data_IF_550553662116
#
_entry.id   IF_550553662116
#
_cell.length_a   1.000
_cell.length_b   1.000
_cell.length_c   1.000
_cell.angle_alpha   90.00
_cell.angle_beta   90.00
_cell.angle_gamma   90.00
#
_symmetry.space_group_name_H-M   'P 1'
#
loop_
_entity.id
_entity.type
_entity.pdbx_description
1 polymer ?
#
# COMPACT_ATOMS: atom_id res chain seq x y z
N UNK A 1 43.29 76.16 20.92
CA UNK A 1 42.08 77.12 19.72
C UNK A 1 40.90 75.85 19.31
N UNK A 2 39.17 75.60 19.99
CA UNK A 2 39.30 76.67 20.45
C UNK A 2 37.59 75.66 21.22
N UNK A 3 37.52 76.15 22.35
CA UNK A 3 36.15 75.84 22.82
C UNK A 3 35.15 76.19 22.09
N UNK A 4 33.33 76.48 22.57
CA UNK A 4 32.53 75.16 23.20
C UNK A 4 31.37 75.26 22.41
N UNK A 5 30.40 74.52 23.12
CA UNK A 5 28.57 75.24 22.92
C UNK A 5 27.97 74.29 22.60
N UNK A 6 26.47 73.99 23.13
CA UNK A 6 25.67 74.71 24.53
C UNK A 6 24.75 73.82 24.02
N UNK A 7 23.99 73.36 25.64
CA UNK A 7 23.27 73.70 26.35
C UNK A 7 21.02 73.64 25.59
N UNK A 8 20.56 72.49 25.65
CA UNK A 8 19.02 72.78 25.97
C UNK A 8 18.58 71.79 26.55
N UNK A 9 17.94 71.35 28.23
CA UNK A 9 17.37 71.62 28.77
C UNK A 9 15.87 71.12 27.84
N UNK A 10 14.92 70.39 28.41
CA UNK A 10 13.67 70.62 28.82
C UNK A 10 13.32 69.12 29.38
N UNK A 11 12.20 68.89 30.19
CA UNK A 11 11.83 68.34 31.47
C UNK A 11 10.37 68.71 31.42
N UNK A 12 9.22 67.72 30.55
CA UNK A 12 8.16 68.01 30.86
C UNK A 12 7.30 66.71 31.05
N UNK A 13 6.41 66.29 32.40
CA UNK A 13 5.90 65.57 32.59
C UNK A 13 5.32 63.96 32.15
N UNK A 14 5.14 63.22 32.31
CA UNK A 14 4.34 62.44 32.12
C UNK A 14 2.58 62.07 32.25
N UNK A 15 1.90 61.93 31.75
CA UNK A 15 0.38 62.15 31.72
C UNK A 15 -0.34 60.98 31.14
N UNK A 16 -0.57 60.77 32.22
CA UNK A 16 -1.41 58.94 32.76
C UNK A 16 -2.80 59.14 31.38
N UNK A 17 -2.30 57.73 30.39
CA UNK A 17 -3.42 57.46 30.17
C UNK A 17 -3.28 55.70 29.40
N UNK A 18 -3.78 55.07 30.00
CA UNK A 18 -4.88 53.98 30.00
C UNK A 18 -5.84 53.79 28.61
N UNK A 19 -5.30 52.81 28.70
CA UNK A 19 -5.63 52.40 27.33
C UNK A 19 -5.82 50.29 27.73
N UNK A 20 -6.44 49.89 28.15
CA UNK A 20 -5.91 48.21 28.87
C UNK A 20 -6.86 48.13 27.66
N UNK A 21 -5.78 47.31 26.19
CA UNK A 21 -6.30 46.36 25.07
C UNK A 21 -6.38 45.08 26.17
N UNK A 22 -7.20 44.50 26.36
CA UNK A 22 -7.57 43.12 26.83
C UNK A 22 -6.90 42.19 25.78
N UNK A 23 -5.96 41.90 25.79
CA UNK A 23 -5.16 40.89 24.74
C UNK A 23 -6.02 39.32 25.04
N UNK A 24 -7.04 39.17 24.93
CA UNK A 24 -7.63 37.94 24.79
C UNK A 24 -6.80 36.69 24.79
N UNK A 25 -6.34 36.53 25.77
CA UNK A 25 -5.33 35.28 25.80
C UNK A 25 -5.50 33.76 25.03
N UNK A 26 -4.54 33.73 24.24
CA UNK A 26 -5.40 32.60 23.25
C UNK A 26 -4.93 31.25 24.00
N UNK A 27 -6.27 30.26 24.28
CA UNK A 27 -6.38 29.22 25.16
C UNK A 27 -4.92 28.50 25.37
N UNK A 28 -4.50 28.26 26.55
CA UNK A 28 -3.54 27.03 25.91
C UNK A 28 -3.77 25.64 26.45
N UNK A 29 -4.89 25.74 26.21
CA UNK A 29 -5.53 23.92 26.33
C UNK A 29 -6.55 24.17 25.38
N UNK A 30 -6.83 22.71 24.75
CA UNK A 30 -7.69 22.31 24.27
C UNK A 30 -8.47 21.09 24.99
N UNK A 31 -9.70 20.92 24.78
CA UNK A 31 -10.60 19.37 25.35
C UNK A 31 -10.89 19.34 24.08
N UNK A 32 -11.09 17.39 23.91
CA UNK A 32 -11.46 16.61 23.33
C UNK A 32 -12.06 15.57 23.75
N UNK A 33 -13.27 15.71 23.72
CA UNK A 33 -14.35 14.59 24.19
C UNK A 33 -14.94 13.76 23.32
N UNK A 34 -14.19 12.39 23.79
CA UNK A 34 -14.52 11.31 22.89
C UNK A 34 -15.43 10.41 23.63
N UNK A 35 -16.94 10.53 22.90
CA UNK A 35 -17.73 10.06 23.57
C UNK A 35 -17.84 10.49 25.68
N UNK A 36 -17.04 9.58 26.64
CA UNK A 36 -17.80 10.18 27.74
C UNK A 36 -16.42 10.42 28.01
N UNK A 37 -14.72 10.21 27.72
CA UNK A 37 -13.43 10.36 28.03
C UNK A 37 -12.88 11.89 27.42
N UNK A 38 -12.46 12.63 28.19
CA UNK A 38 -11.82 13.69 27.70
C UNK A 38 -10.11 13.57 28.03
N UNK A 39 -9.81 14.35 26.69
CA UNK A 39 -8.64 14.61 25.95
C UNK A 39 -8.08 16.21 26.22
N UNK A 40 -6.95 16.35 26.52
CA UNK A 40 -6.66 17.47 26.34
C UNK A 40 -5.49 17.60 25.64
N UNK A 41 -5.29 18.82 24.90
CA UNK A 41 -4.54 18.95 23.64
C UNK A 41 -3.99 20.47 23.84
N UNK A 42 -2.83 20.51 23.77
CA UNK A 42 -2.22 22.01 23.14
C UNK A 42 -2.10 22.56 21.87
N UNK A 43 -1.76 23.51 21.29
CA UNK A 43 -2.12 23.90 20.50
C UNK A 43 -0.99 23.36 19.37
N UNK A 44 0.34 22.89 19.61
CA UNK A 44 1.26 22.49 18.65
C UNK A 44 1.27 20.69 18.88
N UNK A 45 0.14 20.43 19.43
CA UNK A 45 -0.20 18.81 19.26
C UNK A 45 -1.13 18.77 18.03
N UNK A 46 -1.82 19.73 18.00
CA UNK A 46 -3.43 20.23 17.43
C UNK A 46 -2.28 20.49 15.91
N UNK A 47 -1.27 21.47 16.04
CA UNK A 47 -0.47 21.49 14.80
C UNK A 47 0.34 20.61 14.12
N UNK A 48 0.71 19.51 15.07
CA UNK A 48 1.63 18.54 14.59
C UNK A 48 1.35 18.23 13.13
N UNK A 49 0.27 17.39 12.62
CA UNK A 49 -0.41 17.06 11.28
C UNK A 49 -1.40 17.76 10.91
N UNK A 50 -0.90 19.09 10.47
CA UNK A 50 -1.52 19.96 10.14
C UNK A 50 -1.64 19.91 8.65
N UNK A 51 -2.54 20.71 7.58
CA UNK A 51 -3.74 20.77 8.13
C UNK A 51 -4.82 19.58 8.67
N UNK A 52 -5.77 19.42 9.52
CA UNK A 52 -6.02 18.67 10.04
C UNK A 52 -7.93 18.85 11.00
N UNK A 53 -8.65 18.14 11.25
CA UNK A 53 -9.70 18.60 11.80
C UNK A 53 -10.03 19.21 12.60
N UNK A 54 -8.93 18.77 13.72
CA UNK A 54 -8.91 20.16 14.98
C UNK A 54 -8.48 21.58 14.36
N UNK A 55 -7.57 21.59 13.50
CA UNK A 55 -7.32 22.74 13.13
C UNK A 55 -8.39 23.63 12.89
N UNK A 56 -8.70 22.88 12.03
CA UNK A 56 -9.92 23.03 11.07
C UNK A 56 -11.09 23.30 12.20
N UNK A 57 -11.68 23.09 13.27
CA UNK A 57 -12.50 23.55 13.79
C UNK A 57 -11.77 24.46 15.36
N UNK A 58 -10.64 24.28 15.89
CA UNK A 58 -10.24 25.26 16.57
C UNK A 58 -9.78 26.25 16.05
N UNK A 59 -9.18 26.57 15.40
CA UNK A 59 -8.41 27.70 14.39
C UNK A 59 -8.96 28.51 13.22
N UNK A 60 -10.56 27.77 12.91
CA UNK A 60 -10.74 28.71 11.77
C UNK A 60 -11.23 29.96 12.25
N UNK A 61 -11.82 30.65 11.19
CA UNK A 61 -12.72 32.08 11.18
C UNK A 61 -14.07 31.72 11.50
N UNK A 62 -14.51 30.28 11.67
CA UNK A 62 -15.74 29.79 11.90
C UNK A 62 -16.56 30.29 13.50
N UNK A 63 -17.49 30.29 13.33
CA UNK A 63 -18.44 30.50 14.76
C UNK A 63 -18.16 29.19 15.97
N UNK A 64 -17.48 28.33 15.37
CA UNK A 64 -16.69 27.21 16.90
C UNK A 64 -15.52 27.71 16.93
N UNK A 65 -14.91 28.34 16.18
CA UNK A 65 -13.16 28.56 16.73
C UNK A 65 -12.86 29.36 17.81
N UNK A 66 -14.29 30.31 18.53
CA UNK A 66 -14.35 30.34 20.21
C UNK A 66 -13.99 28.87 20.46
N UNK A 67 -14.77 27.91 20.59
CA UNK A 67 -14.79 27.35 22.19
C UNK A 67 -13.46 26.38 21.59
N UNK A 68 -13.16 26.11 23.06
CA UNK A 68 -12.43 25.56 23.60
C UNK A 68 -12.37 23.50 23.69
N UNK A 69 -13.62 23.12 23.53
CA UNK A 69 -14.30 22.04 23.91
C UNK A 69 -14.80 21.70 22.46
N UNK A 70 -14.45 20.50 22.21
CA UNK A 70 -14.84 19.43 21.06
C UNK A 70 -16.07 18.45 21.34
N UNK A 71 -16.58 17.98 20.64
CA UNK A 71 -17.07 16.08 21.40
C UNK A 71 -17.35 15.74 20.01
N UNK A 72 -16.68 14.29 20.00
CA UNK A 72 -16.63 13.54 19.13
C UNK A 72 -17.18 12.15 19.20
N UNK A 73 -17.95 11.21 18.34
CA UNK A 73 -18.02 10.04 18.79
C UNK A 73 -17.44 8.85 17.81
N UNK A 74 -16.21 8.79 18.68
CA UNK A 74 -15.10 7.56 17.95
C UNK A 74 -14.68 6.85 18.79
N UNK A 75 -13.87 5.82 18.69
CA UNK A 75 -13.53 4.86 20.26
C UNK A 75 -12.13 5.92 20.81
N UNK A 76 -12.64 5.63 22.12
CA UNK A 76 -11.66 6.25 22.75
C UNK A 76 -9.98 6.18 23.37
N UNK A 77 -9.96 4.38 23.45
CA UNK A 77 -9.05 3.64 23.09
C UNK A 77 -7.93 4.42 22.07
N UNK A 78 -8.41 4.35 20.89
CA UNK A 78 -8.12 4.45 19.46
C UNK A 78 -7.56 5.84 19.61
N UNK A 79 -8.06 6.62 20.06
CA UNK A 79 -8.11 8.31 20.03
C UNK A 79 -7.10 8.66 21.15
N UNK A 80 -6.37 7.91 21.93
CA UNK A 80 -5.44 7.91 22.78
C UNK A 80 -4.27 7.69 22.02
N UNK A 81 -4.23 6.81 21.30
CA UNK A 81 -2.80 6.51 20.39
C UNK A 81 -2.62 7.80 19.34
N UNK A 82 -4.04 8.57 19.00
CA UNK A 82 -4.03 9.43 18.21
C UNK A 82 -3.15 10.34 18.97
N UNK A 83 -3.60 10.66 19.98
CA UNK A 83 -2.78 11.78 21.02
C UNK A 83 -1.56 11.62 21.37
N UNK A 84 -1.03 10.04 21.45
CA UNK A 84 0.48 9.47 21.57
C UNK A 84 1.30 10.43 20.40
N UNK A 85 0.29 10.15 19.19
CA UNK A 85 0.96 10.34 17.92
C UNK A 85 1.28 11.61 17.72
N UNK A 86 0.31 12.83 18.01
CA UNK A 86 0.08 13.98 17.93
C UNK A 86 1.05 14.68 18.55
N UNK A 87 1.19 13.72 19.54
CA UNK A 87 2.37 14.54 20.77
C UNK A 87 4.04 13.97 20.19
N UNK A 88 4.09 13.64 18.85
CA UNK A 88 5.16 13.35 18.29
C UNK A 88 6.18 11.90 18.91
N UNK A 89 5.27 11.11 19.09
CA UNK A 89 5.75 9.79 19.43
C UNK A 89 5.65 8.72 18.34
N UNK A 90 6.17 7.65 17.66
CA UNK A 90 6.48 6.97 16.89
C UNK A 90 5.59 5.51 17.74
N UNK A 91 4.37 5.46 16.95
CA UNK A 91 3.46 4.70 17.82
C UNK A 91 3.10 3.07 16.79
N UNK A 92 4.11 2.88 15.83
CA UNK A 92 4.25 1.59 15.60
C UNK A 92 5.42 1.35 15.67
N UNK A 93 5.61 -0.28 15.92
CA UNK A 93 4.60 -1.01 15.55
C UNK A 93 3.65 -0.62 17.12
N UNK A 94 2.22 -1.63 16.98
CA UNK A 94 1.46 -1.69 18.17
C UNK A 94 1.76 -2.07 19.07
N UNK A 95 2.31 -1.71 20.05
CA UNK A 95 2.40 -2.56 21.42
C UNK A 95 0.65 -3.50 21.85
N UNK A 96 1.25 -4.74 22.07
CA UNK A 96 0.06 -5.71 22.53
C UNK A 96 -0.86 -5.06 23.80
N UNK A 97 -0.14 -4.05 24.42
CA UNK A 97 -1.13 -3.44 25.62
C UNK A 97 -1.55 -2.56 25.31
N UNK A 98 -1.30 -1.88 24.14
CA UNK A 98 -2.07 -0.65 23.68
C UNK A 98 -3.23 -0.84 23.23
N UNK A 99 -3.50 -1.73 22.64
CA UNK A 99 -4.79 -2.70 21.76
C UNK A 99 -6.14 -2.05 22.39
N UNK A 100 -7.21 -1.77 22.10
CA UNK A 100 -8.39 -2.01 23.31
C UNK A 100 -8.78 -3.80 22.69
N UNK A 101 -9.19 -4.12 24.55
CA UNK A 101 -9.34 -5.24 24.79
C UNK A 101 -10.46 -6.03 24.09
N UNK A 102 -11.01 -5.34 22.90
CA UNK A 102 -11.82 -5.86 22.60
C UNK A 102 -11.86 -5.82 20.63
N UNK A 103 -10.40 -5.58 20.35
CA UNK A 103 -9.40 -5.32 19.40
C UNK A 103 -8.47 -6.35 19.38
N UNK A 104 -8.42 -7.17 17.75
CA UNK A 104 -6.86 -8.06 17.54
C UNK A 104 -6.38 -6.63 16.98
N UNK A 105 -5.18 -6.91 16.50
CA UNK A 105 -3.67 -5.95 16.18
C UNK A 105 -4.51 -5.75 14.78
N UNK A 106 -4.64 -6.49 14.15
CA UNK A 106 -5.68 -6.01 11.98
C UNK A 106 -6.77 -5.27 12.66
N UNK A 107 -7.58 -5.67 13.40
CA UNK A 107 -8.73 -4.17 13.27
C UNK A 107 -8.65 -3.31 14.09
N UNK A 108 -7.56 -3.03 14.98
CA UNK A 108 -6.66 -2.27 15.83
C UNK A 108 -6.21 -1.27 14.46
N UNK A 109 -5.20 -1.60 13.76
CA UNK A 109 -4.53 -0.79 12.68
C UNK A 109 -5.97 -0.54 11.53
N UNK A 110 -6.74 -1.04 11.13
CA UNK A 110 -7.57 -0.93 10.24
C UNK A 110 -8.58 0.50 10.66
N UNK A 111 -8.92 0.23 11.96
CA UNK A 111 -9.81 1.18 12.65
C UNK A 111 -9.17 2.32 12.81
N UNK A 112 -7.71 2.14 13.55
CA UNK A 112 -6.97 3.73 13.51
C UNK A 112 -6.48 4.41 12.25
N UNK A 113 -6.52 3.68 11.22
CA UNK A 113 -6.31 3.94 9.89
C UNK A 113 -7.43 5.03 9.40
N UNK A 114 -8.87 4.10 9.46
CA UNK A 114 -10.09 5.43 9.18
C UNK A 114 -10.49 6.22 10.27
N UNK A 115 -9.74 6.39 11.47
CA UNK A 115 -10.11 7.45 12.46
C UNK A 115 -8.93 8.70 11.97
N UNK A 116 -7.76 8.25 11.51
CA UNK A 116 -6.75 9.20 10.80
C UNK A 116 -7.07 9.67 9.87
N UNK A 117 -8.06 9.37 8.73
CA UNK A 117 -8.57 9.67 7.21
C UNK A 117 -9.49 10.42 8.18
N UNK A 118 -10.43 10.02 9.19
CA UNK A 118 -11.72 10.79 9.66
C UNK A 118 -11.13 12.29 10.12
N UNK A 119 -9.90 12.51 11.09
CA UNK A 119 -9.52 13.56 11.59
C UNK A 119 -8.80 14.29 10.53
N UNK A 120 -8.21 13.69 9.23
CA UNK A 120 -7.62 14.51 8.11
C UNK A 120 -6.44 14.11 8.99
N UNK A 121 -5.64 13.30 9.36
CA UNK A 121 -4.18 13.43 10.00
C UNK A 121 -3.29 12.56 8.84
N UNK A 122 -3.15 13.43 7.59
CA UNK A 122 -2.64 12.61 6.06
C UNK A 122 -1.04 11.91 6.48
N UNK A 123 -0.34 12.63 7.28
CA UNK A 123 0.54 11.83 7.71
C UNK A 123 0.59 10.42 8.61
N UNK A 124 -0.24 10.31 9.86
CA UNK A 124 -0.50 9.40 10.15
C UNK A 124 -1.36 8.51 9.37
N UNK A 125 -2.31 8.44 8.50
CA UNK A 125 -2.58 7.61 8.02
C UNK A 125 -1.90 7.51 7.00
N UNK A 126 -0.94 7.66 6.44
CA UNK A 126 -0.07 7.27 5.24
C UNK A 126 0.79 6.26 6.19
N UNK A 127 1.13 6.67 6.91
CA UNK A 127 2.30 6.12 7.73
C UNK A 127 1.10 4.36 8.61
N UNK A 128 -0.04 4.53 8.13
CA UNK A 128 -0.77 3.05 8.51
C UNK A 128 -1.28 2.72 7.42
N UNK A 129 -1.29 3.06 6.26
CA UNK A 129 -1.43 2.63 4.89
C UNK A 129 -0.43 2.42 3.67
N UNK A 130 0.93 3.23 4.56
CA UNK A 130 1.52 2.85 3.29
C UNK A 130 2.48 1.91 4.04
N UNK A 131 3.63 0.84 3.05
CA UNK A 131 4.29 -0.39 3.03
C UNK A 131 5.33 0.30 3.81
N UNK A 132 6.08 0.23 4.92
CA UNK A 132 7.47 1.32 5.57
C UNK A 132 8.29 1.29 4.89
N UNK A 133 8.99 2.10 4.22
CA UNK A 133 10.01 2.22 2.86
C UNK A 133 11.14 1.28 3.87
N UNK A 134 11.88 -0.04 3.22
CA UNK A 134 13.17 -0.86 3.83
C UNK A 134 14.22 0.09 4.60
N UNK A 135 14.51 -0.17 5.73
CA UNK A 135 15.05 0.09 6.19
C UNK A 135 16.76 -0.15 6.20
N UNK A 136 17.10 -1.01 5.27
CA UNK A 136 18.10 -1.27 4.17
C UNK A 136 18.53 -0.94 3.05
N UNK A 137 19.40 -0.25 2.79
CA UNK A 137 19.67 0.04 1.17
C UNK A 137 19.35 -1.06 0.17
N UNK A 138 19.17 -0.70 -0.52
CA UNK A 138 18.00 -1.38 -1.41
C UNK A 138 19.49 -1.87 -2.99
N UNK A 139 20.54 -0.72 -2.68
CA UNK A 139 21.23 -0.40 -4.07
C UNK A 139 22.05 -1.98 -4.28
N UNK A 140 22.40 -2.58 -3.61
CA UNK A 140 22.82 -3.80 -3.64
C UNK A 140 22.16 -4.43 -4.61
N UNK A 141 21.13 -4.77 -4.30
CA UNK A 141 19.91 -5.17 -5.43
C UNK A 141 19.83 -4.77 -6.51
N UNK A 142 20.60 -3.80 -6.58
CA UNK A 142 19.83 -3.16 -8.48
C UNK A 142 18.32 -1.98 -8.21
N UNK A 143 17.96 -2.11 -7.19
CA UNK A 143 16.51 -1.37 -7.17
C UNK A 143 17.45 0.08 -5.99
N UNK A 144 16.09 0.96 -6.28
CA UNK A 144 16.04 2.13 -5.51
C UNK A 144 15.50 1.67 -3.77
N UNK A 145 16.54 2.78 -3.28
CA UNK A 145 15.72 2.50 -1.55
C UNK A 145 14.07 2.96 -1.69
N UNK A 146 13.73 3.69 -2.85
CA UNK A 146 12.37 4.42 -2.43
C UNK A 146 11.48 3.24 -2.91
N UNK A 147 10.37 3.45 -2.09
CA UNK A 147 9.34 2.55 -2.45
C UNK A 147 7.93 3.49 -2.38
N UNK A 148 7.46 3.22 -3.97
CA UNK A 148 6.61 4.05 -4.43
C UNK A 148 4.58 3.30 -4.24
N UNK A 149 3.88 3.96 -4.21
CA UNK A 149 2.53 3.62 -3.87
C UNK A 149 2.10 3.43 -5.56
N UNK A 150 1.64 2.15 -6.19
CA UNK A 150 0.82 2.32 -7.47
C UNK A 150 -0.78 3.41 -7.61
N UNK A 151 -1.16 3.98 -6.10
CA UNK A 151 -2.00 4.96 -6.41
C UNK A 151 -1.33 5.84 -7.30
N UNK A 152 -0.40 6.88 -6.09
CA UNK A 152 0.42 7.84 -6.48
C UNK A 152 0.82 7.46 -8.09
N UNK A 153 1.52 6.43 -8.50
CA UNK A 153 2.06 6.14 -9.94
C UNK A 153 0.54 6.33 -11.01
N UNK A 154 -1.05 6.00 -10.60
CA UNK A 154 -1.66 6.02 -11.17
C UNK A 154 -2.43 7.34 -11.56
N UNK A 155 -1.99 8.49 -10.17
CA UNK A 155 -2.16 9.69 -10.36
C UNK A 155 -1.26 10.50 -11.09
N UNK A 156 -0.10 10.25 -11.10
CA UNK A 156 1.12 10.80 -11.81
C UNK A 156 1.75 11.58 -10.71
N UNK A 157 1.33 11.46 -9.02
CA UNK A 157 1.46 11.58 -8.04
C UNK A 157 3.13 11.57 -7.43
N UNK A 158 4.06 11.64 -8.31
CA UNK A 158 5.23 10.79 -8.34
C UNK A 158 6.60 11.66 -7.22
N UNK A 159 7.33 11.31 -6.55
CA UNK A 159 8.47 12.20 -6.08
C UNK A 159 9.00 12.90 -6.75
N UNK A 160 9.56 13.75 -6.43
CA UNK A 160 10.90 14.29 -7.84
C UNK A 160 11.93 14.03 -8.34
N UNK A 161 12.22 12.71 -7.74
CA UNK A 161 13.26 11.61 -8.15
C UNK A 161 13.22 10.97 -8.93
N UNK A 162 11.97 10.38 -8.74
CA UNK A 162 11.12 9.38 -10.14
C UNK A 162 10.41 9.81 -10.78
N UNK A 163 11.02 8.93 -11.84
CA UNK A 163 10.13 9.31 -13.53
C UNK A 163 10.39 8.37 -14.12
N UNK A 164 9.42 8.31 -15.68
CA UNK A 164 10.06 7.33 -16.45
C UNK A 164 10.95 7.48 -17.27
N UNK A 165 11.88 6.70 -17.57
CA UNK A 165 12.69 5.97 -18.26
C UNK A 165 12.73 5.49 -19.81
N UNK A 166 13.58 5.33 -20.40
CA UNK A 166 13.73 4.15 -20.93
C UNK A 166 14.31 2.63 -20.49
N UNK A 167 14.30 2.83 -19.11
CA UNK A 167 13.93 1.59 -18.58
C UNK A 167 12.81 1.04 -17.86
N UNK A 168 11.96 2.05 -18.00
CA UNK A 168 10.57 1.90 -16.78
C UNK A 168 10.38 2.69 -15.77
N UNK A 169 10.24 2.76 -14.71
CA UNK A 169 9.90 3.49 -13.17
C UNK A 169 10.87 3.30 -12.84
N UNK A 170 11.97 4.52 -12.80
CA UNK A 170 12.96 4.54 -11.94
C UNK A 170 13.46 6.15 -11.24
N UNK A 171 14.07 6.19 -10.10
CA UNK A 171 14.64 6.98 -9.11
C UNK A 171 16.11 7.21 -10.08
N UNK A 172 16.01 8.71 -10.13
CA UNK A 172 17.23 9.30 -10.05
C UNK A 172 18.44 10.40 -9.11
N UNK A 173 18.44 9.42 -8.53
CA UNK A 173 19.34 9.92 -6.94
C UNK A 173 20.83 9.75 -7.57
N UNK A 174 21.40 10.92 -7.66
CA UNK A 174 22.86 11.28 -7.44
C UNK A 174 23.31 10.55 -8.88
N UNK A 175 22.67 10.86 -10.38
CA UNK A 175 23.15 10.34 -11.46
C UNK A 175 22.95 8.78 -11.46
N UNK A 176 22.58 8.23 -10.48
CA UNK A 176 22.23 6.59 -10.79
C UNK A 176 21.02 6.67 -10.93
N UNK A 177 20.48 5.29 -12.26
CA UNK A 177 18.80 5.47 -12.57
C UNK A 177 19.04 3.79 -11.93
N UNK A 178 18.00 4.00 -11.33
CA UNK A 178 17.45 2.52 -10.07
C UNK A 178 16.02 2.94 -10.50
N UNK A 179 15.56 0.91 -10.96
CA UNK A 179 14.15 0.89 -10.61
C UNK A 179 13.65 1.37 -9.18
N UNK A 180 12.53 1.68 -9.27
CA UNK A 180 11.89 1.56 -8.17
C UNK A 180 10.61 0.59 -7.49
N UNK A 181 10.63 0.27 -6.11
CA UNK A 181 9.84 -1.01 -6.01
C UNK A 181 8.40 -0.33 -5.79
N UNK A 182 7.18 -0.49 -6.47
CA UNK A 182 5.94 -0.19 -6.42
C UNK A 182 5.13 -1.16 -6.06
N UNK A 183 4.48 -0.76 -4.52
CA UNK A 183 3.58 -1.10 -3.67
C UNK A 183 2.38 -1.12 -4.40
N UNK A 184 1.16 -2.10 -3.80
CA UNK A 184 0.02 -2.24 -4.35
C UNK A 184 -0.97 -3.28 -3.32
N UNK A 185 -2.14 -2.64 -2.99
CA UNK A 185 -3.03 -3.62 -2.04
C UNK A 185 -3.80 -3.97 -2.65
N UNK A 186 -5.09 -4.65 -2.33
CA UNK A 186 -5.99 -5.54 -2.58
C UNK A 186 -6.45 -5.25 -4.32
N UNK A 187 -5.34 -6.09 -4.57
CA UNK A 187 -5.90 -6.72 -6.56
C UNK A 187 -5.62 -7.96 -6.29
N UNK A 188 -6.90 -8.48 -7.37
CA UNK A 188 -6.59 -9.79 -7.68
C UNK A 188 -5.77 -10.34 -8.21
N UNK A 189 -5.05 -11.36 -7.87
CA UNK A 189 -4.05 -12.26 -8.88
C UNK A 189 -4.61 -13.33 -9.74
N UNK A 190 -4.43 -13.24 -11.12
CA UNK A 190 -4.67 -14.54 -11.84
C UNK A 190 -3.80 -15.33 -12.09
N UNK A 191 -3.64 -16.77 -11.57
CA UNK A 191 -2.64 -17.72 -11.83
C UNK A 191 -3.38 -18.36 -12.84
N UNK A 192 -2.65 -18.07 -14.44
CA UNK A 192 -3.90 -18.72 -15.61
C UNK A 192 -2.59 -19.90 -16.35
N UNK A 193 -3.32 -21.51 -16.16
CA UNK A 193 -2.63 -22.67 -16.72
C UNK A 193 -2.58 -23.11 -18.55
N UNK A 194 -1.50 -23.03 -19.13
CA UNK A 194 -2.31 -22.74 -20.41
C UNK A 194 -1.85 -24.03 -21.07
N UNK A 195 -2.44 -24.77 -21.91
CA UNK A 195 -2.65 -25.86 -22.77
C UNK A 195 -1.68 -26.51 -23.64
N UNK A 196 -1.18 -25.81 -24.47
CA UNK A 196 -0.30 -25.57 -25.37
C UNK A 196 1.22 -25.77 -25.55
N UNK A 197 2.00 -26.56 -25.02
CA UNK A 197 3.20 -27.07 -25.32
C UNK A 197 3.22 -26.86 -26.83
N UNK A 198 4.48 -26.58 -27.57
CA UNK A 198 4.89 -27.03 -28.92
C UNK A 198 4.88 -28.32 -29.05
N UNK A 199 4.80 -28.80 -30.60
CA UNK A 199 4.76 -30.33 -30.81
C UNK A 199 6.30 -31.10 -30.73
N UNK A 200 7.37 -30.29 -30.28
CA UNK A 200 8.38 -30.73 -29.75
C UNK A 200 8.91 -31.18 -29.03
N UNK A 201 8.24 -30.95 -27.51
CA UNK A 201 8.44 -31.63 -26.46
C UNK A 201 9.50 -30.16 -25.74
N UNK A 202 10.36 -29.30 -26.02
CA UNK A 202 11.16 -28.52 -25.93
C UNK A 202 10.18 -27.43 -25.21
N UNK A 203 10.74 -26.02 -24.05
CA UNK A 203 9.98 -24.95 -23.43
C UNK A 203 10.27 -23.82 -24.80
N UNK A 204 9.60 -23.86 -25.41
CA UNK A 204 9.53 -22.56 -26.26
C UNK A 204 9.74 -21.33 -24.94
N UNK A 205 10.59 -20.00 -25.31
CA UNK A 205 10.43 -19.18 -24.61
C UNK A 205 9.78 -17.90 -24.43
N UNK A 206 8.91 -18.06 -25.57
CA UNK A 206 7.80 -17.36 -25.55
C UNK A 206 6.47 -17.95 -25.53
N UNK A 207 6.98 -19.37 -24.87
CA UNK A 207 5.30 -20.42 -24.23
C UNK A 207 5.27 -20.80 -22.93
N UNK A 208 4.61 -19.28 -21.90
CA UNK A 208 4.87 -20.11 -21.09
C UNK A 208 3.48 -21.20 -20.47
N UNK A 209 3.96 -22.11 -19.47
CA UNK A 209 3.33 -22.89 -19.10
C UNK A 209 1.72 -22.49 -18.08
N UNK A 210 2.90 -20.93 -17.44
CA UNK A 210 1.70 -20.22 -16.54
C UNK A 210 1.70 -18.77 -16.87
N UNK A 211 1.12 -18.27 -16.97
CA UNK A 211 0.56 -16.42 -17.30
C UNK A 211 0.52 -15.62 -15.65
N UNK A 212 0.88 -14.65 -15.77
CA UNK A 212 -0.17 -14.36 -14.34
C UNK A 212 -0.65 -13.02 -14.72
N UNK A 213 -1.75 -12.74 -14.10
CA UNK A 213 -2.02 -11.34 -14.54
C UNK A 213 -2.92 -10.69 -13.39
N UNK A 214 -2.69 -9.30 -13.52
CA UNK A 214 -3.34 -8.26 -12.07
C UNK A 214 -5.47 -7.97 -13.12
N UNK A 215 -5.93 -8.61 -12.35
CA UNK A 215 -7.58 -7.86 -12.85
C UNK A 215 -7.91 -6.71 -12.32
N UNK A 216 -8.02 -5.81 -12.83
CA UNK A 216 -7.96 -4.38 -12.44
C UNK A 216 -8.64 -3.44 -12.90
N UNK A 217 -9.74 -2.79 -12.45
CA UNK A 217 -10.85 -2.04 -11.91
C UNK A 217 -10.58 -1.16 -14.18
N UNK A 218 -11.56 -1.22 -14.15
CA UNK A 218 -11.91 -0.74 -15.54
C UNK A 218 -11.42 0.97 -14.96
N UNK A 219 -11.71 1.59 -14.00
CA UNK A 219 -11.38 2.63 -13.92
C UNK A 219 -9.82 2.97 -13.82
N UNK A 220 -8.63 1.93 -13.41
CA UNK A 220 -7.53 1.64 -13.24
C UNK A 220 -7.02 1.69 -14.84
N UNK A 221 -7.32 0.70 -15.27
CA UNK A 221 -6.93 0.48 -16.59
C UNK A 221 -7.11 1.93 -17.52
N UNK A 222 -8.34 2.69 -17.69
CA UNK A 222 -8.39 4.24 -18.36
C UNK A 222 -7.21 4.86 -17.69
N UNK A 223 -6.65 5.17 -16.01
CA UNK A 223 -5.87 5.61 -15.53
C UNK A 223 -4.31 4.95 -16.10
N UNK A 224 -4.19 4.36 -16.38
CA UNK A 224 -3.04 3.64 -17.09
C UNK A 224 -2.60 3.48 -18.56
N UNK A 225 -3.70 4.23 -19.11
CA UNK A 225 -3.72 4.15 -20.60
C UNK A 225 -3.44 5.78 -21.22
N UNK A 226 -3.78 6.39 -19.70
CA UNK A 226 -3.23 7.80 -19.96
C UNK A 226 -2.24 8.33 -19.53
N UNK A 227 -0.88 7.39 -18.95
CA UNK A 227 0.09 7.60 -18.42
C UNK A 227 1.07 8.09 -19.57
N UNK A 228 1.95 8.74 -19.45
CA UNK A 228 3.00 9.38 -20.74
C UNK A 228 4.11 8.40 -21.03
N UNK A 229 3.81 7.82 -22.50
CA UNK A 229 4.79 7.47 -23.18
C UNK A 229 4.32 5.75 -23.17
N UNK A 230 3.26 5.65 -22.00
CA UNK A 230 3.41 3.77 -22.00
C UNK A 230 2.06 3.45 -22.56
N UNK A 231 2.78 1.91 -23.20
CA UNK A 231 1.44 0.73 -23.55
C UNK A 231 1.97 -0.10 -22.83
N UNK A 232 0.96 -0.27 -21.62
CA UNK A 232 0.75 -1.68 -20.93
C UNK A 232 -0.19 -2.92 -21.71
N UNK A 233 0.51 -3.54 -21.36
CA UNK A 233 0.39 -5.12 -21.93
C UNK A 233 -1.17 -5.43 -21.49
N UNK A 234 -2.44 -5.59 -21.80
CA UNK A 234 -3.35 -5.92 -21.11
C UNK A 234 -3.86 -7.10 -22.15
N UNK A 235 -4.62 -7.82 -21.85
CA UNK A 235 -4.84 -9.29 -22.67
C UNK A 235 -6.32 -9.02 -23.42
N UNK A 236 -6.12 -9.45 -24.65
CA UNK A 236 -7.01 -9.39 -25.99
C UNK A 236 -8.29 -10.03 -25.68
N UNK A 237 -8.57 -10.76 -24.82
CA UNK A 237 -9.46 -11.86 -24.59
C UNK A 237 -10.50 -11.09 -22.97
N UNK A 238 -9.49 -10.15 -22.32
CA UNK A 238 -9.95 -9.51 -21.09
C UNK A 238 -9.45 -8.14 -21.11
N UNK A 239 -9.68 -6.57 -21.62
CA UNK A 239 -9.31 -5.56 -21.69
C UNK A 239 -8.79 -5.21 -20.68
N UNK A 240 -9.48 -5.86 -19.39
CA UNK A 240 -9.27 -5.24 -17.74
C UNK A 240 -8.37 -6.03 -16.91
N UNK A 241 -7.55 -7.31 -17.99
CA UNK A 241 -6.44 -7.59 -17.76
C UNK A 241 -5.17 -7.53 -17.57
N UNK A 242 -4.25 -7.33 -16.47
CA UNK A 242 -2.97 -6.66 -17.10
C UNK A 242 -1.63 -7.81 -16.73
N UNK A 243 -1.30 -8.06 -18.26
CA UNK A 243 -0.08 -8.95 -18.25
C UNK A 243 1.10 -8.62 -17.43
N UNK A 244 1.23 -10.09 -16.57
CA UNK A 244 2.70 -9.47 -15.46
C UNK A 244 3.59 -10.47 -15.90
N UNK A 245 4.31 -10.56 -15.87
CA UNK A 245 5.99 -11.42 -15.44
C UNK A 245 6.28 -11.62 -13.84
N UNK A 246 7.13 -12.44 -13.96
CA UNK A 246 7.71 -12.87 -12.45
C UNK A 246 8.78 -13.26 -12.70
N UNK A 247 10.00 -12.50 -11.46
CA UNK A 247 11.83 -12.91 -11.40
C UNK A 247 11.70 -14.72 -11.32
N UNK A 248 12.57 -14.96 -11.68
CA UNK A 248 12.39 -16.97 -10.97
C UNK A 248 12.77 -16.98 -9.53
N UNK A 249 12.94 -15.86 -8.74
CA UNK A 249 13.26 -15.71 -7.55
C UNK A 249 11.67 -15.08 -6.88
N UNK A 250 10.98 -14.46 -7.60
CA UNK A 250 10.01 -13.97 -6.67
C UNK A 250 9.11 -14.71 -6.07
N UNK A 251 8.72 -14.52 -5.27
CA UNK A 251 7.93 -15.64 -3.96
C UNK A 251 6.23 -15.08 -4.10
N UNK A 252 5.44 -16.84 -3.64
CA UNK A 252 4.53 -15.85 -3.49
C UNK A 252 3.73 -16.54 -2.11
N UNK A 253 3.16 -15.64 -1.14
CA UNK A 253 2.93 -16.30 0.37
C UNK A 253 1.41 -16.33 0.19
N UNK A 254 0.71 -17.47 0.74
CA UNK A 254 -0.69 -17.88 -0.12
C UNK A 254 -1.33 -17.92 1.21
N UNK A 255 -1.71 -17.64 2.15
CA UNK A 255 -2.72 -18.06 3.33
C UNK A 255 -1.78 -18.75 4.32
N UNK A 256 -0.44 -17.61 4.14
CA UNK A 256 0.23 -17.92 5.50
C UNK A 256 1.65 -18.80 4.92
N UNK A 257 1.22 -19.50 3.87
CA UNK A 257 2.33 -20.68 3.38
C UNK A 257 3.18 -19.70 2.23
N UNK A 258 4.48 -20.17 2.38
CA UNK A 258 5.54 -19.45 1.46
C UNK A 258 5.90 -20.61 0.20
N UNK A 259 5.50 -20.14 -0.98
CA UNK A 259 5.98 -20.83 -2.27
C UNK A 259 6.86 -19.73 -3.48
N UNK A 260 7.06 -20.51 -4.31
CA UNK A 260 7.65 -19.78 -5.52
C UNK A 260 6.37 -19.52 -6.72
N UNK A 261 6.71 -18.60 -7.50
CA UNK A 261 5.86 -18.01 -8.57
C UNK A 261 6.40 -19.63 -9.58
N UNK A 262 7.30 -19.80 -9.52
CA UNK A 262 7.18 -21.17 -10.73
C UNK A 262 7.42 -22.36 -10.38
N UNK A 263 7.16 -22.22 -9.11
CA UNK A 263 6.37 -23.66 -8.00
C UNK A 263 5.00 -24.06 -9.21
N UNK A 264 3.83 -23.03 -9.37
CA UNK A 264 2.83 -22.70 -9.51
C UNK A 264 2.99 -23.38 -11.40
N UNK A 265 3.93 -23.16 -11.97
CA UNK A 265 3.83 -23.72 -13.71
C UNK A 265 4.39 -25.31 -13.37
N UNK A 266 5.07 -25.63 -12.36
CA UNK A 266 5.75 -26.92 -12.05
C UNK A 266 3.98 -28.12 -11.55
N UNK A 267 3.53 -27.44 -10.52
CA UNK A 267 2.10 -27.82 -10.10
C UNK A 267 0.98 -28.21 -11.28
N UNK A 268 0.97 -27.22 -11.99
CA UNK A 268 -0.05 -27.16 -13.53
C UNK A 268 0.88 -28.48 -14.50
N UNK A 269 1.67 -28.80 -14.77
CA UNK A 269 2.11 -29.89 -15.11
C UNK A 269 2.06 -30.59 -14.79
N UNK A 270 2.28 -31.01 -13.78
CA UNK A 270 2.59 -32.32 -12.75
C UNK A 270 1.15 -33.00 -12.65
N UNK A 271 0.09 -31.97 -12.05
CA UNK A 271 -1.94 -32.22 -12.27
C UNK A 271 -2.34 -32.52 -14.09
N UNK A 272 -1.37 -31.97 -15.18
CA UNK A 272 -2.13 -32.44 -16.58
C UNK A 272 -2.10 -33.35 -17.10
N UNK A 273 -0.46 -34.00 -16.61
CA UNK A 273 -0.54 -35.64 -17.56
C UNK A 273 -0.53 -36.32 -16.08
N UNK A 274 -1.40 -37.43 -16.72
CA UNK A 274 -1.64 -38.55 -16.31
C UNK A 274 -0.25 -39.33 -16.68
N UNK A 275 0.33 -39.89 -16.16
CA UNK A 275 1.87 -40.48 -16.37
C UNK A 275 2.57 -39.64 -16.92
N UNK A 276 3.16 -38.80 -16.60
CA UNK A 276 4.31 -38.50 -16.92
C UNK A 276 5.27 -38.88 -15.97
N UNK A 277 6.96 -39.00 -16.49
CA UNK A 277 7.21 -40.76 -15.76
C UNK A 277 8.56 -40.03 -14.70
N UNK A 278 7.96 -40.86 -13.63
CA UNK A 278 8.50 -40.83 -12.33
C UNK A 278 9.84 -41.15 -12.48
N UNK A 279 10.81 -39.95 -12.30
CA UNK A 279 12.35 -39.79 -12.79
C UNK A 279 12.88 -38.48 -11.84
N UNK A 280 12.29 -37.32 -12.05
CA UNK A 280 12.94 -36.30 -11.67
C UNK A 280 12.45 -36.31 -10.11
N UNK A 281 13.59 -36.63 -9.67
CA UNK A 281 13.53 -36.13 -7.91
C UNK A 281 12.65 -34.92 -7.65
N UNK A 282 11.69 -34.77 -7.61
CA UNK A 282 11.63 -33.67 -6.93
C UNK A 282 11.91 -32.98 -5.60
N UNK A 283 12.56 -32.03 -5.20
CA UNK A 283 13.09 -31.43 -4.17
C UNK A 283 12.06 -31.70 -3.31
N UNK A 284 12.07 -31.70 -1.90
CA UNK A 284 10.74 -31.81 -0.40
C UNK A 284 9.89 -29.93 -0.74
N UNK A 285 11.48 -29.28 -1.03
CA UNK A 285 10.34 -27.72 -1.47
C UNK A 285 9.52 -28.15 -2.85
N UNK A 286 9.31 -28.75 -3.50
CA UNK A 286 8.56 -28.74 -4.52
C UNK A 286 6.95 -29.65 -4.17
N UNK A 287 7.60 -30.91 -3.59
CA UNK A 287 6.32 -31.24 -2.84
C UNK A 287 5.44 -30.62 -1.83
N UNK A 288 6.41 -29.75 -0.93
CA UNK A 288 5.33 -28.57 -0.10
C UNK A 288 4.92 -27.54 -0.49
N UNK A 289 5.14 -27.06 -1.64
CA UNK A 289 4.56 -26.11 -2.86
C UNK A 289 3.40 -26.78 -3.40
N UNK A 290 3.92 -28.04 -4.02
CA UNK A 290 2.13 -28.93 -4.31
C UNK A 290 1.41 -29.17 -3.28
N UNK A 291 1.32 -29.41 -2.22
CA UNK A 291 0.50 -29.35 -1.15
C UNK A 291 -0.31 -28.50 -0.92
N UNK A 292 0.68 -27.09 -1.09
CA UNK A 292 0.13 -25.80 -0.98
C UNK A 292 -0.64 -25.25 -2.06
N UNK A 293 -0.58 -25.29 -2.87
CA UNK A 293 -1.24 -25.43 -4.26
C UNK A 293 -2.49 -26.36 -4.20
N UNK A 294 -2.53 -27.55 -3.80
CA UNK A 294 -3.41 -28.34 -3.57
C UNK A 294 -4.63 -28.48 -2.75
N UNK A 295 -4.11 -27.81 -2.07
CA UNK A 295 -5.03 -26.80 -0.59
C UNK A 295 -5.58 -25.59 -0.80
N UNK A 296 -5.25 -24.79 -1.19
CA UNK A 296 -5.40 -23.29 -2.30
C UNK A 296 -6.28 -23.81 -3.25
N UNK A 297 -6.18 -24.87 -4.27
CA UNK A 297 -7.09 -24.62 -5.53
C UNK A 297 -7.65 -26.63 -4.78
N UNK A 298 -8.31 -26.89 -4.42
CA UNK A 298 -8.87 -28.09 -3.83
C UNK A 298 -9.91 -28.27 -5.23
N UNK A 299 -10.10 -30.09 -5.56
CA UNK A 299 -10.50 -30.74 -6.72
C UNK A 299 -12.09 -30.22 -6.67
N UNK A 300 -12.59 -29.29 -8.05
CA UNK A 300 -13.74 -29.70 -8.24
C UNK A 300 -13.46 -29.88 -10.03
N UNK A 301 -11.98 -29.98 -10.63
CA UNK A 301 -11.56 -30.31 -11.83
C UNK A 301 -11.72 -31.56 -12.00
N UNK A 302 -11.86 -32.22 -11.56
CA UNK A 302 -11.82 -33.82 -11.59
C UNK A 302 -12.99 -34.65 -12.40
N UNK A 303 -13.95 -33.81 -12.26
CA UNK A 303 -14.94 -34.19 -12.74
C UNK A 303 -15.32 -33.71 -14.37
N UNK A 304 -14.48 -32.74 -14.47
CA UNK A 304 -14.82 -32.44 -16.12
C UNK A 304 -13.48 -32.98 -16.38
N UNK A 305 -12.29 -33.11 -15.92
CA UNK A 305 -11.45 -33.80 -16.43
C UNK A 305 -11.24 -35.06 -16.71
N UNK A 306 -12.15 -35.94 -16.17
CA UNK A 306 -12.40 -37.51 -16.19
C UNK A 306 -13.27 -37.40 -17.67
N UNK A 307 -14.20 -36.70 -17.73
CA UNK A 307 -14.91 -36.23 -19.37
C UNK A 307 -14.42 -36.23 -19.95
N UNK A 308 -12.77 -35.87 -20.30
CA UNK A 308 -11.83 -35.98 -21.18
C UNK A 308 -11.62 -34.44 -21.72
N UNK A 309 -13.04 -33.54 -21.23
CA UNK A 309 -12.83 -32.29 -21.60
C UNK A 309 -12.22 -31.12 -20.41
N UNK A 310 -10.66 -31.70 -20.91
CA UNK A 310 -9.96 -30.58 -20.51
C UNK A 310 -10.26 -29.39 -21.14
N UNK A 311 -10.23 -28.19 -20.07
CA UNK A 311 -10.57 -27.02 -20.39
C UNK A 311 -8.81 -26.45 -20.95
N UNK A 312 -9.01 -25.55 -22.38
CA UNK A 312 -7.82 -25.39 -23.04
C UNK A 312 -6.94 -24.60 -21.94
N UNK A 313 -7.74 -23.74 -20.92
CA UNK A 313 -7.05 -22.82 -20.06
C UNK A 313 -8.00 -23.12 -18.79
N UNK A 314 -7.34 -22.57 -17.73
CA UNK A 314 -7.57 -23.07 -15.97
C UNK A 314 -6.83 -21.84 -15.70
N UNK A 315 -8.31 -21.15 -14.69
CA UNK A 315 -7.28 -19.88 -14.08
C UNK A 315 -8.31 -20.01 -12.93
N UNK A 316 -6.88 -19.43 -11.50
CA UNK A 316 -6.77 -19.64 -10.35
C UNK A 316 -7.13 -18.38 -10.07
N UNK A 317 -7.62 -17.77 -9.23
CA UNK A 317 -7.55 -16.18 -8.61
C UNK A 317 -7.36 -16.31 -6.81
N UNK A 318 -6.17 -15.44 -6.83
CA UNK A 318 -5.89 -15.05 -5.47
C UNK A 318 -6.53 -13.78 -5.30
N UNK A 319 -6.62 -13.24 -3.84
CA UNK A 319 -6.80 -12.04 -3.70
C UNK A 319 -5.69 -11.59 -2.92
N UNK A 320 -4.83 -10.82 -3.92
CA UNK A 320 -3.42 -9.93 -3.55
C UNK A 320 -3.56 -8.73 -2.64
N UNK A 321 -3.77 -9.34 -1.18
CA UNK A 321 -3.71 -8.27 0.12
C UNK A 321 -2.27 -6.96 -0.29
N UNK A 322 -1.01 -7.59 -0.81
CA UNK A 322 0.17 -7.26 -0.79
C UNK A 322 0.85 -7.42 -2.21
N UNK A 323 1.51 -6.98 -3.14
CA UNK A 323 2.09 -6.95 -4.24
C UNK A 323 3.25 -5.91 -4.15
N UNK A 324 4.36 -6.22 -4.23
CA UNK A 324 5.66 -6.23 -4.71
C UNK A 324 5.78 -5.95 -5.94
N UNK A 325 6.19 -4.90 -6.80
CA UNK A 325 6.97 -4.81 -8.29
C UNK A 325 7.24 -3.92 -9.01
N UNK A 326 7.71 -3.99 -10.27
CA UNK A 326 8.40 -2.59 -10.56
C UNK A 326 7.77 -2.94 -12.41
N UNK A 327 7.84 -1.44 -12.39
CA UNK A 327 7.76 -1.51 -13.90
C UNK A 327 9.08 -0.58 -14.64
N UNK A 328 9.09 -2.29 -16.08
CA UNK A 328 10.16 -2.18 -16.67
C UNK A 328 9.90 -1.78 -18.30
N UNK A 329 10.59 -1.29 -18.93
CA UNK A 329 10.78 -1.14 -20.67
C UNK A 329 10.87 -2.61 -20.88
N UNK A 330 9.99 -2.48 -22.30
CA UNK A 330 10.45 -3.73 -23.16
C UNK A 330 10.87 -3.48 -24.51
N UNK A 331 10.52 -2.23 -24.44
CA UNK A 331 11.24 -1.64 -26.01
C UNK A 331 9.84 -0.65 -26.20
N UNK A 332 10.60 -0.05 -27.69
CA UNK A 332 9.44 1.07 -28.24
C UNK A 332 8.48 0.33 -29.33
N UNK A 333 7.41 0.24 -29.00
CA UNK A 333 6.05 -0.38 -29.98
C UNK A 333 5.53 0.69 -30.68
N UNK A 334 5.71 0.92 -32.40
CA UNK A 334 5.15 2.02 -32.97
C UNK A 334 5.60 3.93 -32.34
N UNK A 335 6.61 4.13 -31.86
CA UNK A 335 7.15 5.09 -30.99
C UNK A 335 6.73 5.37 -29.75
N UNK A 336 5.91 4.21 -29.03
CA UNK A 336 5.39 4.34 -27.63
C UNK A 336 5.99 3.27 -26.66
N UNK A 337 6.49 3.84 -25.92
CA UNK A 337 7.42 2.88 -24.86
C UNK A 337 6.65 1.77 -24.35
N UNK A 338 7.17 0.89 -24.61
CA UNK A 338 6.23 -0.29 -24.23
C UNK A 338 6.91 -0.92 -22.61
N UNK A 339 5.50 -0.82 -21.38
CA UNK A 339 5.73 -0.84 -20.09
C UNK A 339 5.20 -2.62 -19.79
N UNK A 340 5.96 -3.03 -18.98
CA UNK A 340 6.21 -3.91 -18.05
C UNK A 340 6.11 -4.72 -16.65
N UNK A 341 5.41 -4.87 -16.06
CA UNK A 341 5.32 -5.23 -14.69
C UNK A 341 6.30 -6.37 -14.79
N UNK A 342 7.05 -6.30 -13.73
CA UNK A 342 7.12 -7.09 -12.86
C UNK A 342 7.37 -8.02 -11.57
N UNK A 343 6.45 -8.79 -11.34
CA UNK A 343 6.14 -9.31 -9.59
C UNK A 343 7.49 -9.72 -8.95
N UNK A 344 7.77 -9.38 -7.80
CA UNK A 344 9.08 -9.08 -6.90
C UNK A 344 8.42 -9.81 -5.67
N UNK A 345 7.75 -9.72 -4.83
CA UNK A 345 6.65 -10.76 -4.01
C UNK A 345 5.23 -10.16 -3.95
N UNK A 346 4.10 -11.10 -3.52
CA UNK A 346 3.34 -11.06 -3.76
C UNK A 346 2.67 -11.97 -2.47
N UNK A 347 2.08 -11.18 -1.15
CA UNK A 347 1.16 -11.80 -0.31
C UNK A 347 -0.43 -11.88 -0.77
N UNK A 348 -1.21 -12.82 -0.57
CA UNK A 348 -2.07 -13.38 -1.14
C UNK A 348 -3.34 -14.40 -0.15
N UNK A 349 -4.19 -14.17 -0.42
CA UNK A 349 -5.32 -15.31 0.15
C UNK A 349 -6.32 -16.22 -0.88
N UNK A 350 -6.74 -17.11 -0.93
CA UNK A 350 -7.13 -18.09 -1.55
C UNK A 350 -8.66 -17.45 -1.13
N UNK A 351 -9.51 -18.34 -2.26
CA UNK A 351 -11.27 -17.00 -1.93
C UNK A 351 -11.57 -17.84 -0.68
N UNK A 352 -11.03 -19.24 -0.55
CA UNK A 352 -11.49 -19.79 1.24
C UNK A 352 -11.33 -18.56 2.25
N UNK A 353 -10.34 -18.29 2.05
CA UNK A 353 -9.65 -17.57 3.51
C UNK A 353 -10.60 -15.80 3.62
N UNK A 354 -10.36 -15.64 2.33
CA UNK A 354 -11.07 -14.19 1.72
C UNK A 354 -12.38 -14.17 2.61
N UNK A 355 -13.10 -15.14 2.30
CA UNK A 355 -14.90 -15.42 2.35
C UNK A 355 -14.81 -15.94 4.03
N UNK A 356 -14.11 -16.46 4.73
CA UNK A 356 -13.86 -16.72 6.21
C UNK A 356 -13.78 -15.33 6.79
N UNK A 357 -12.77 -14.43 5.88
CA UNK A 357 -12.52 -13.17 6.64
C UNK A 357 -13.76 -12.09 6.64
N UNK A 358 -14.32 -12.38 5.54
CA UNK A 358 -15.80 -11.78 5.86
C UNK A 358 -17.57 -12.46 6.52
N UNK A 359 -17.04 -13.33 7.28
CA UNK A 359 -18.02 -13.82 7.95
C UNK A 359 -18.42 -13.17 9.01
N UNK A 360 -19.31 -12.95 9.35
CA UNK A 360 -20.21 -11.95 10.66
C UNK A 360 -19.60 -13.31 11.97
N UNK A 361 -18.64 -12.10 12.61
CA UNK A 361 -17.81 -13.09 14.05
C UNK A 361 -18.79 -13.58 14.80
N UNK A 362 -20.25 -13.55 14.78
CA UNK A 362 -21.37 -14.01 15.35
C UNK A 362 -21.09 -15.58 15.09
N UNK A 363 -20.95 -15.80 13.87
CA UNK A 363 -21.03 -17.25 13.14
C UNK A 363 -19.60 -17.98 13.33
N UNK A 364 -18.54 -18.03 13.85
CA UNK A 364 -17.06 -18.01 13.73
C UNK A 364 -17.04 -19.31 14.96
N UNK A 365 -18.20 -19.40 16.01
CA UNK A 365 -17.89 -20.24 16.87
C UNK A 365 -18.68 -21.22 16.93
N UNK A 366 -19.53 -21.89 15.89
CA UNK A 366 -19.79 -23.01 15.81
C UNK A 366 -18.67 -24.11 15.01
#
# INVERSE_FOLDING_TARGET
MSSPSTTTSTAVTATTSSAAATATAAPTKYTVVVRDEEFFLCKSQIDYDAPNFFTSYFFSGFKESGSTCMHVDRNPDLFALIVEYMSGYTILPLAARALPRTMDLRTALRYLAEDAAFYGLARLHALLTVPRQPTIDFAWTGFSDRVVRFEDVLQGNLPQSVSYTTSGLCSIDNGAVRPVIIFARDIALKLVGNRYLDKSGRPDPNNTTASYRLCLPAAIKAQLEQQPYSAFEFCEADPTELVVSVFPESRLRMDGERVRFEHFAHWWRARRRSGWPFGERLTDDTRDAERVFDAAFPQPFEEIASRGEWCERNEFILWGDELLFVITARGFLAGTLQLHLKLLDVRARTRAEVLETLRPLYLADE
#
